data_IF_319194214709
#
_entry.id   IF_319194214709
#
_cell.length_a   1.000
_cell.length_b   1.000
_cell.length_c   1.000
_cell.angle_alpha   90.00
_cell.angle_beta   90.00
_cell.angle_gamma   90.00
#
_symmetry.space_group_name_H-M   'P 1'
#
loop_
_entity.id
_entity.type
_entity.pdbx_description
1 polymer ?
#
# COMPACT_ATOMS: atom_id res chain seq x y z
N UNK A 1 14.85 4.23 -8.50
CA UNK A 1 13.15 4.85 -8.38
C UNK A 1 12.74 5.07 -6.18
N UNK A 2 12.59 3.42 -6.22
CA UNK A 2 11.95 2.99 -4.61
C UNK A 2 13.20 3.00 -3.68
N UNK A 3 14.16 2.57 -4.01
CA UNK A 3 15.33 2.25 -3.43
C UNK A 3 15.49 2.98 -1.75
N UNK A 4 15.68 4.18 -2.44
CA UNK A 4 15.96 4.92 -1.24
C UNK A 4 14.55 6.00 -0.39
N UNK A 5 13.11 5.78 -0.58
CA UNK A 5 11.72 5.99 -0.51
C UNK A 5 11.88 5.14 1.23
N UNK A 6 11.15 5.60 1.88
CA UNK A 6 11.02 5.32 3.15
C UNK A 6 9.10 4.68 2.90
N UNK A 7 9.11 3.40 3.07
CA UNK A 7 7.51 2.44 2.52
C UNK A 7 7.00 2.28 3.98
N UNK A 8 6.29 2.51 4.10
CA UNK A 8 4.88 2.05 5.38
C UNK A 8 4.01 1.32 4.72
N UNK A 9 3.88 0.16 5.56
CA UNK A 9 2.33 -0.73 5.33
C UNK A 9 1.91 -0.57 6.41
N UNK A 10 0.30 -0.23 6.47
CA UNK A 10 -0.54 -0.49 7.26
C UNK A 10 -1.41 -1.87 7.15
N UNK A 11 -1.11 -2.76 8.07
CA UNK A 11 -1.44 -4.21 7.80
C UNK A 11 -0.29 -4.97 7.15
N UNK A 12 -0.24 -6.07 7.78
CA UNK A 12 0.68 -6.78 7.88
C UNK A 12 0.08 -8.62 7.06
N UNK A 13 -0.69 -8.55 6.50
CA UNK A 13 -1.78 -9.47 6.45
C UNK A 13 -1.43 -10.35 4.88
N UNK A 14 -1.48 -11.02 4.54
CA UNK A 14 -1.08 -11.83 3.45
C UNK A 14 -0.58 -10.99 2.10
N UNK A 15 -1.19 -9.69 1.48
CA UNK A 15 -0.90 -9.08 0.81
C UNK A 15 -0.28 -8.40 1.21
N UNK A 16 -0.05 -7.75 2.62
CA UNK A 16 1.01 -6.97 2.69
C UNK A 16 2.35 -7.65 2.68
N UNK A 17 3.00 -8.97 3.33
CA UNK A 17 3.60 -9.25 3.10
C UNK A 17 4.39 -10.14 2.09
N UNK A 18 3.01 -10.13 1.11
CA UNK A 18 3.43 -10.55 -0.65
C UNK A 18 3.65 -9.47 -1.24
N UNK A 19 4.10 -8.27 -1.05
CA UNK A 19 4.46 -6.80 -1.19
C UNK A 19 5.95 -6.50 -0.63
N UNK A 20 5.59 -6.84 0.51
CA UNK A 20 7.07 -6.85 1.62
C UNK A 20 8.05 -7.77 0.53
N UNK A 21 7.66 -8.98 0.85
CA UNK A 21 8.93 -10.05 -0.02
C UNK A 21 8.80 -9.44 -1.54
N UNK A 22 7.80 -9.21 -2.00
CA UNK A 22 8.25 -8.53 -3.40
C UNK A 22 9.60 -7.82 -3.76
N UNK A 23 9.00 -6.31 -2.96
CA UNK A 23 9.98 -5.34 -2.75
C UNK A 23 11.36 -5.57 -2.52
N UNK A 24 11.74 -6.46 -1.37
CA UNK A 24 13.12 -6.97 -0.98
C UNK A 24 13.60 -7.78 -1.47
N UNK A 25 12.81 -9.34 -2.35
CA UNK A 25 13.44 -9.82 -3.14
C UNK A 25 13.92 -9.93 -4.45
N UNK A 26 13.20 -8.90 -5.20
CA UNK A 26 13.70 -7.84 -6.33
C UNK A 26 14.54 -6.69 -6.23
N UNK A 27 15.03 -6.31 -5.03
CA UNK A 27 15.72 -5.64 -4.56
C UNK A 27 15.23 -4.43 -4.86
N UNK A 28 13.85 -3.89 -4.94
CA UNK A 28 13.81 -2.56 -5.67
C UNK A 28 13.31 -1.30 -4.07
N UNK A 29 13.29 -2.10 -2.79
CA UNK A 29 13.59 -1.16 -1.85
C UNK A 29 14.19 -1.94 -0.76
N UNK A 30 15.30 -0.94 -0.41
CA UNK A 30 15.74 -1.88 1.00
C UNK A 30 15.29 -2.15 1.87
N UNK A 31 15.30 -3.28 2.98
CA UNK A 31 14.97 -3.63 3.74
C UNK A 31 14.52 -2.70 5.29
N UNK A 32 15.71 -1.88 5.10
CA UNK A 32 16.38 -0.75 6.49
C UNK A 32 15.02 0.27 5.94
N UNK A 33 14.60 0.41 4.82
CA UNK A 33 13.96 1.10 3.96
C UNK A 33 12.09 1.24 4.29
N UNK A 34 12.19 0.05 4.68
CA UNK A 34 10.84 -0.72 5.20
C UNK A 34 10.06 -0.57 6.04
N UNK A 35 8.74 -0.61 6.74
CA UNK A 35 8.03 -0.59 8.19
C UNK A 35 6.58 -1.12 8.05
N UNK A 36 6.43 -1.92 8.26
CA UNK A 36 5.12 -1.87 8.30
C UNK A 36 4.53 -2.27 10.36
N UNK A 37 3.24 -2.50 10.17
CA UNK A 37 2.16 -2.62 11.33
C UNK A 37 1.23 -3.40 11.15
N UNK A 38 1.06 -4.33 12.29
CA UNK A 38 -0.47 -5.17 12.67
C UNK A 38 -0.22 -5.17 13.38
N UNK A 39 -1.62 -5.40 14.33
CA UNK A 39 -2.06 -5.89 15.33
C UNK A 39 -2.00 -7.28 16.22
N UNK A 40 -1.06 -8.03 15.28
CA UNK A 40 -0.67 -9.51 15.60
C UNK A 40 0.62 -9.40 15.95
N UNK A 41 1.35 -9.68 16.72
CA UNK A 41 2.77 -9.96 17.08
C UNK A 41 3.58 -10.62 16.36
N UNK A 42 3.04 -11.86 16.40
CA UNK A 42 3.63 -12.92 16.24
C UNK A 42 4.05 -13.23 14.06
N UNK A 43 2.95 -12.43 13.46
CA UNK A 43 3.18 -11.90 12.25
C UNK A 43 3.85 -10.78 12.27
N UNK A 44 4.30 -10.19 12.84
CA UNK A 44 5.32 -8.83 12.71
C UNK A 44 6.95 -9.63 12.62
N UNK A 45 6.99 -10.38 14.15
CA UNK A 45 7.91 -11.31 14.39
C UNK A 45 8.67 -11.68 13.20
N UNK A 46 7.30 -12.86 12.41
CA UNK A 46 7.98 -13.73 11.33
C UNK A 46 8.34 -12.62 10.18
N UNK A 47 7.57 -12.01 9.93
CA UNK A 47 8.22 -10.47 9.01
C UNK A 47 9.58 -10.13 9.19
N UNK A 48 9.58 -9.30 10.13
CA UNK A 48 10.90 -9.10 10.72
C UNK A 48 11.81 -10.16 10.29
N UNK A 49 11.75 -11.41 11.11
CA UNK A 49 12.71 -12.58 10.57
C UNK A 49 13.00 -12.08 9.72
N UNK A 50 11.56 -12.85 8.67
CA UNK A 50 12.07 -13.15 6.93
C UNK A 50 12.83 -12.23 6.24
N UNK A 51 12.28 -11.14 6.48
CA UNK A 51 12.60 -10.02 5.39
C UNK A 51 13.63 -8.90 5.88
N UNK A 52 13.62 -8.64 7.11
CA UNK A 52 14.65 -7.67 8.32
C UNK A 52 14.31 -6.27 7.95
N UNK A 53 13.03 -6.23 7.61
CA UNK A 53 12.11 -5.08 7.92
C UNK A 53 11.69 -4.34 9.03
N UNK A 54 11.69 -3.08 8.94
CA UNK A 54 11.31 -2.85 10.51
C UNK A 54 9.71 -2.56 10.89
N UNK A 55 9.23 -3.16 11.77
CA UNK A 55 7.77 -3.84 12.40
C UNK A 55 7.33 -2.68 13.73
N UNK A 56 6.00 -2.34 13.70
CA UNK A 56 5.34 -1.32 15.36
C UNK A 56 4.28 -2.21 15.17
N UNK A 57 3.56 -1.81 16.40
CA UNK A 57 2.17 -2.46 16.88
C UNK A 57 1.03 -1.07 16.22
N UNK A 58 2.00 0.55 15.78
CA UNK A 58 1.49 1.89 16.07
C UNK A 58 1.26 2.08 14.49
N UNK A 59 0.10 2.32 14.47
CA UNK A 59 -0.13 2.76 12.55
C UNK A 59 0.00 4.03 12.44
N UNK A 60 0.19 4.67 13.41
CA UNK A 60 0.34 6.44 13.28
C UNK A 60 2.02 6.46 13.08
N UNK A 61 3.33 5.59 13.82
CA UNK A 61 3.88 5.35 13.85
C UNK A 61 4.56 5.21 12.53
N UNK A 62 3.81 4.79 11.51
CA UNK A 62 4.35 4.21 10.30
C UNK A 62 4.44 4.99 9.36
N UNK A 63 2.33 5.95 9.75
CA UNK A 63 2.62 6.98 8.66
C UNK A 63 3.12 7.90 8.66
N UNK A 64 3.60 8.28 10.09
CA UNK A 64 4.54 9.51 10.10
C UNK A 64 6.12 9.35 9.83
N UNK A 65 6.99 7.72 9.60
CA UNK A 65 7.96 7.94 8.79
C UNK A 65 8.00 7.34 8.03
N UNK A 66 7.32 6.85 6.83
CA UNK A 66 7.00 6.78 5.33
C UNK A 66 6.16 7.97 4.43
N UNK A 67 7.16 7.96 3.41
CA UNK A 67 6.86 8.56 2.50
C UNK A 67 6.13 8.05 1.55
N UNK A 68 6.14 7.01 1.46
CA UNK A 68 4.83 5.79 0.65
C UNK A 68 3.76 5.02 1.74
N UNK A 69 2.69 5.46 1.48
CA UNK A 69 1.86 4.50 3.08
C UNK A 69 1.35 3.71 2.36
N UNK A 70 1.16 2.51 2.38
CA UNK A 70 0.15 1.53 1.67
C UNK A 70 -0.44 1.05 2.70
N UNK A 71 -1.45 1.81 2.56
CA UNK A 71 -3.11 0.37 3.14
C UNK A 71 -3.62 -0.68 3.13
N UNK A 72 -2.79 -1.92 3.36
CA UNK A 72 -3.50 -3.09 3.05
C UNK A 72 -4.15 -3.88 4.35
N UNK A 73 -4.72 -3.21 4.80
CA UNK A 73 -5.99 -3.62 5.93
C UNK A 73 -7.38 -4.02 5.13
N UNK A 74 -7.90 -5.13 5.61
CA UNK A 74 -9.16 -5.31 5.21
C UNK A 74 -10.32 -4.21 5.07
N UNK A 75 -11.03 -4.54 4.16
CA UNK A 75 -12.02 -3.05 3.70
C UNK A 75 -12.67 -2.44 4.77
N UNK A 76 -13.50 -3.84 5.97
CA UNK A 76 -13.88 -3.31 7.07
C UNK A 76 -13.63 -2.75 7.82
N UNK A 77 -12.25 -2.52 8.00
CA UNK A 77 -11.31 -1.77 9.33
C UNK A 77 -10.73 -0.57 8.78
N UNK A 78 -10.46 -0.34 7.35
CA UNK A 78 -10.14 0.52 6.54
C UNK A 78 -10.39 2.02 7.19
N UNK A 79 -12.18 2.23 7.28
CA UNK A 79 -12.14 3.68 7.49
C UNK A 79 -11.87 3.87 9.16
N UNK A 80 -11.73 3.17 10.23
CA UNK A 80 -11.43 3.66 11.38
C UNK A 80 -9.42 3.66 11.55
N UNK A 81 -8.93 3.07 10.23
CA UNK A 81 -7.35 3.19 10.47
C UNK A 81 -7.02 4.30 9.83
N UNK A 82 -7.86 4.70 8.73
CA UNK A 82 -7.54 6.40 7.98
C UNK A 82 -8.13 7.00 8.88
N UNK A 83 -8.61 7.70 9.63
CA UNK A 83 -9.52 8.10 10.51
C UNK A 83 -7.84 7.99 11.69
N UNK A 84 -7.52 6.77 12.04
CA UNK A 84 -6.22 7.01 13.23
C UNK A 84 -5.43 7.97 12.59
N UNK A 85 -4.97 7.27 11.43
CA UNK A 85 -3.32 7.89 11.26
C UNK A 85 -3.52 9.22 10.17
N UNK A 86 -4.96 9.36 10.24
CA UNK A 86 -5.24 11.01 9.23
C UNK A 86 -4.19 12.33 9.51
N UNK A 87 -4.23 12.65 10.98
CA UNK A 87 -3.15 13.51 11.77
C UNK A 87 -1.55 13.52 11.14
N UNK A 88 -1.51 12.35 11.01
CA UNK A 88 0.42 12.02 10.94
C UNK A 88 0.78 11.91 9.26
N UNK A 89 -0.43 12.50 8.28
CA UNK A 89 -0.48 12.25 6.87
C UNK A 89 -0.74 13.71 6.41
N UNK A 90 0.67 14.35 5.23
CA UNK A 90 0.36 15.49 4.88
C UNK A 90 0.64 15.37 3.16
N UNK A 91 0.75 16.36 2.38
CA UNK A 91 0.64 16.57 1.31
C UNK A 91 2.17 16.44 0.61
N UNK A 92 3.04 16.03 1.16
CA UNK A 92 4.30 15.45 0.67
C UNK A 92 4.19 13.35 0.90
N UNK A 93 3.47 12.77 1.17
CA UNK A 93 3.00 11.61 1.22
C UNK A 93 2.24 10.97 0.03
N UNK A 94 2.78 9.80 -0.82
CA UNK A 94 1.63 9.14 -1.15
C UNK A 94 1.18 8.20 -0.65
N UNK A 95 0.03 8.14 -0.73
CA UNK A 95 -1.34 7.47 -0.02
C UNK A 95 -1.60 5.81 -1.17
N UNK A 96 -1.75 5.14 -0.77
CA UNK A 96 -1.93 3.56 -1.89
C UNK A 96 -2.68 3.16 -0.81
N UNK A 97 -4.10 2.72 -1.60
CA UNK A 97 -4.92 1.70 -0.59
C UNK A 97 -4.74 0.47 -1.72
N UNK A 98 -4.70 -0.74 -1.20
CA UNK A 98 -5.03 -2.04 -2.09
C UNK A 98 -6.46 -2.81 -1.12
N UNK A 99 -7.62 -1.83 -0.71
CA UNK A 99 -8.50 -2.22 0.04
C UNK A 99 -9.71 -2.46 -0.96
N UNK A 100 -10.20 -4.03 -1.39
CA UNK A 100 -11.34 -4.08 -2.19
C UNK A 100 -12.74 -3.29 -2.01
N UNK A 101 -13.33 -3.16 -3.04
CA UNK A 101 -14.56 -1.95 -3.04
C UNK A 101 -14.14 -0.83 -2.36
N UNK A 102 -13.22 -0.26 -1.78
CA UNK A 102 -13.54 1.25 -1.59
C UNK A 102 -12.83 2.21 -2.08
N UNK A 103 -13.67 3.18 -2.50
CA UNK A 103 -13.23 4.21 -4.42
C UNK A 103 -12.00 5.17 -3.22
N UNK A 104 -11.48 5.84 -4.19
CA UNK A 104 -11.06 6.76 -3.68
C UNK A 104 -11.44 8.21 -3.16
N UNK A 105 -12.83 8.58 -3.58
CA UNK A 105 -13.86 9.17 -2.86
C UNK A 105 -14.25 8.76 -1.30
N UNK A 106 -14.18 8.11 -0.97
CA UNK A 106 -14.23 7.56 0.05
C UNK A 106 -12.97 7.48 1.15
N UNK A 107 -11.90 6.85 0.59
CA UNK A 107 -10.33 7.19 1.15
C UNK A 107 -10.45 8.33 1.23
N UNK A 108 -10.39 9.27 0.17
CA UNK A 108 -10.52 10.67 0.54
C UNK A 108 -11.26 11.86 1.38
N UNK A 109 -12.34 11.03 1.77
CA UNK A 109 -13.68 11.13 2.75
C UNK A 109 -12.86 11.04 4.32
N UNK A 110 -12.36 9.70 4.45
CA UNK A 110 -11.99 9.49 5.78
C UNK A 110 -10.68 10.14 6.30
N UNK A 111 -9.95 10.50 5.49
CA UNK A 111 -8.60 11.12 5.94
C UNK A 111 -8.45 12.75 5.69
N UNK A 112 -9.60 13.47 5.17
CA UNK A 112 -10.39 15.07 5.54
C UNK A 112 -9.01 16.13 4.72
N UNK A 113 -8.78 15.37 4.04
CA UNK A 113 -7.31 16.41 3.04
C UNK A 113 -7.06 15.73 1.80
N UNK A 114 -6.54 17.03 0.82
CA UNK A 114 -5.69 16.89 -0.34
C UNK A 114 -4.86 16.34 -0.33
N UNK A 115 -4.90 14.86 -0.75
CA UNK A 115 -3.65 13.97 -0.43
C UNK A 115 -3.16 13.07 -1.68
N UNK A 116 -2.38 13.18 -2.35
CA UNK A 116 -1.66 12.09 -3.15
C UNK A 116 -2.31 10.36 -3.04
N UNK A 117 -3.20 10.24 -3.90
CA UNK A 117 -3.79 9.18 -3.25
C UNK A 117 -4.10 8.08 -4.77
N UNK A 118 -3.52 7.17 -4.98
CA UNK A 118 -3.82 5.74 -5.53
C UNK A 118 -4.65 4.74 -4.78
N UNK A 119 -5.49 4.31 -5.62
CA UNK A 119 -6.45 2.98 -5.59
C UNK A 119 -5.54 1.64 -6.44
N UNK A 120 -5.61 0.83 -5.70
CA UNK A 120 -4.73 -0.31 -6.48
C UNK A 120 -5.48 -1.64 -6.09
N UNK A 121 -5.56 -2.39 -7.25
CA UNK A 121 -6.45 -3.85 -6.90
C UNK A 121 -5.28 -4.89 -7.20
N UNK A 122 -4.54 -5.64 -6.33
CA UNK A 122 -4.02 -6.83 -6.63
C UNK A 122 -4.97 -7.79 -6.76
N UNK A 123 -4.42 -9.29 -6.93
CA UNK A 123 -4.97 -10.06 -7.03
C UNK A 123 -4.08 -10.95 -6.31
N UNK A 124 -4.75 -12.48 -5.68
CA UNK A 124 -4.20 -13.54 -5.46
C UNK A 124 -2.76 -13.95 -5.63
N UNK A 125 -2.77 -14.13 -6.84
CA UNK A 125 -1.52 -14.51 -7.25
C UNK A 125 -0.63 -13.99 -7.51
N UNK A 126 -0.15 -12.50 -6.63
CA UNK A 126 1.04 -12.02 -6.15
C UNK A 126 1.90 -12.45 -5.07
N UNK A 127 0.90 -13.66 -4.28
CA UNK A 127 1.79 -14.58 -3.71
C UNK A 127 2.96 -15.25 -4.58
N UNK A 128 2.86 -15.70 -5.89
CA UNK A 128 3.67 -16.32 -6.96
C UNK A 128 4.23 -15.40 -8.26
N UNK A 129 4.04 -13.97 -7.72
CA UNK A 129 4.67 -13.04 -8.01
C UNK A 129 3.75 -12.71 -9.28
N UNK A 130 2.87 -13.20 -9.92
CA UNK A 130 2.29 -13.16 -11.30
C UNK A 130 0.75 -12.75 -10.84
N UNK A 131 0.84 -11.50 -10.27
CA UNK A 131 -0.62 -10.82 -10.02
C UNK A 131 -0.70 -10.30 -10.91
N UNK A 132 -1.92 -9.84 -11.63
CA UNK A 132 -2.52 -8.68 -12.69
C UNK A 132 -3.32 -7.69 -11.62
N UNK A 133 -2.37 -6.73 -11.71
CA UNK A 133 -3.15 -5.58 -10.72
C UNK A 133 -3.36 -4.32 -11.31
N UNK A 134 -4.74 -3.69 -11.34
CA UNK A 134 -5.26 -2.52 -11.74
C UNK A 134 -5.01 -1.62 -11.02
N UNK A 135 -4.13 -0.10 -11.39
CA UNK A 135 -4.23 1.12 -10.53
C UNK A 135 -4.99 1.95 -11.09
N UNK A 136 -5.20 3.00 -10.75
CA UNK A 136 -6.03 4.03 -10.48
C UNK A 136 -5.80 5.13 -9.43
N UNK A 137 -5.53 6.52 -10.07
CA UNK A 137 -5.12 7.59 -9.64
C UNK A 137 -6.05 8.80 -9.42
N UNK A 138 -6.17 9.16 -8.31
CA UNK A 138 -6.94 10.36 -7.49
C UNK A 138 -6.44 11.87 -8.18
N UNK A 139 -7.63 12.64 -7.76
CA UNK A 139 -7.44 14.19 -8.81
C UNK A 139 -5.44 14.74 -8.37
N UNK A 140 -4.85 14.58 -7.50
CA UNK A 140 -4.08 15.11 -6.90
C UNK A 140 -2.76 14.22 -6.97
N UNK A 141 -2.95 12.90 -7.75
CA UNK A 141 -1.53 11.82 -7.68
C UNK A 141 -0.69 12.61 -9.23
N UNK A 142 0.17 12.46 -8.90
CA UNK A 142 0.86 12.47 -10.39
C UNK A 142 1.50 11.73 -10.84
N UNK A 143 2.10 11.90 -12.15
CA UNK A 143 2.58 10.71 -12.86
C UNK A 143 3.79 10.11 -12.24
N UNK A 144 4.53 10.80 -11.43
CA UNK A 144 5.65 10.16 -11.07
C UNK A 144 5.05 9.48 -10.11
N UNK A 145 4.21 9.65 -9.45
CA UNK A 145 3.16 8.71 -7.93
C UNK A 145 2.67 7.47 -8.75
N UNK A 146 1.62 7.87 -9.57
CA UNK A 146 1.57 6.23 -10.73
C UNK A 146 2.56 5.64 -10.80
N UNK A 147 4.03 6.21 -11.31
CA UNK A 147 5.33 5.27 -11.69
C UNK A 147 5.90 4.83 -10.47
N UNK A 148 5.56 5.23 -9.19
CA UNK A 148 6.08 4.87 -8.25
C UNK A 148 4.89 3.50 -7.66
N UNK A 149 3.71 3.84 -7.92
CA UNK A 149 2.89 2.52 -7.32
C UNK A 149 3.09 1.89 -8.33
N UNK A 150 3.29 1.78 -9.49
CA UNK A 150 3.84 0.73 -11.05
C UNK A 150 5.44 0.13 -10.30
N UNK A 151 6.06 0.60 -10.38
CA UNK A 151 7.36 0.01 -9.26
C UNK A 151 7.10 -0.96 -8.51
N UNK A 152 6.25 -0.56 -7.24
CA UNK A 152 5.59 -1.51 -6.42
C UNK A 152 5.49 -2.67 -6.64
N UNK A 153 4.44 -2.77 -7.31
CA UNK A 153 3.35 -3.86 -7.70
C UNK A 153 3.93 -4.45 -8.85
N UNK A 154 4.70 -4.03 -9.37
CA UNK A 154 5.21 -5.01 -10.71
C UNK A 154 6.40 -5.59 -9.87
N UNK A 155 6.83 -5.48 -8.79
CA UNK A 155 7.70 -6.61 -7.96
C UNK A 155 6.60 -7.61 -8.01
N UNK A 156 6.14 -7.67 -7.73
CA UNK A 156 5.14 -8.99 -7.14
C UNK A 156 3.81 -9.49 -8.79
N UNK A 157 3.96 -8.96 -10.31
CA UNK A 157 3.52 -9.00 -11.14
C UNK A 157 3.15 -8.31 -12.21
N UNK A 158 2.08 -7.97 -12.91
CA UNK A 158 2.31 -7.03 -14.05
C UNK A 158 0.97 -5.84 -13.49
N UNK A 159 1.08 -4.69 -13.95
CA UNK A 159 0.72 -3.79 -13.52
C UNK A 159 -0.50 -3.07 -14.87
N UNK A 160 -1.55 -2.89 -14.55
CA UNK A 160 -2.32 -1.42 -15.35
C UNK A 160 -2.77 -0.64 -15.04
N UNK A 161 -2.87 0.55 -15.94
CA UNK A 161 -3.24 1.70 -15.31
C UNK A 161 -5.22 1.79 -15.89
N UNK A 162 -5.65 2.23 -15.19
CA UNK A 162 -6.84 2.23 -15.55
C UNK A 162 -7.82 3.25 -14.86
N UNK A 163 -8.96 3.64 -15.15
CA UNK A 163 -9.71 5.23 -14.71
C UNK A 163 -10.58 3.90 -13.91
N UNK A 164 -11.06 4.81 -12.69
CA UNK A 164 -11.50 4.49 -11.68
C UNK A 164 -13.00 3.84 -11.45
N UNK A 165 -13.43 4.44 -12.51
CA UNK A 165 -15.17 4.21 -12.60
C UNK A 165 -15.44 3.70 -13.12
N UNK A 166 -14.92 2.47 -14.15
CA UNK A 166 -15.69 1.62 -14.94
C UNK A 166 -14.41 0.84 -14.61
N UNK A 167 -13.53 0.37 -14.54
CA UNK A 167 -12.93 -1.17 -14.97
C UNK A 167 -12.69 -1.64 -13.29
N UNK A 168 -12.20 -0.55 -12.37
CA UNK A 168 -11.88 -1.48 -11.27
C UNK A 168 -12.53 -2.45 -10.56
N UNK A 169 -13.74 -2.08 -10.15
CA UNK A 169 -15.20 -3.18 -9.61
C UNK A 169 -14.90 -4.59 -11.03
N UNK A 170 -14.94 -4.53 -12.03
CA UNK A 170 -14.39 -5.71 -13.11
C UNK A 170 -13.36 -6.28 -12.77
N UNK A 171 -11.92 -5.54 -12.64
CA UNK A 171 -11.21 -6.39 -12.08
C UNK A 171 -10.60 -7.07 -10.61
N UNK A 172 -11.69 -6.06 -9.53
CA UNK A 172 -12.50 -7.21 -8.76
C UNK A 172 -13.00 -8.47 -8.48
N UNK A 173 -13.68 -8.92 -9.77
CA UNK A 173 -14.02 -10.30 -10.36
C UNK A 173 -13.19 -11.03 -10.69
N UNK A 174 -12.00 -10.53 -10.79
CA UNK A 174 -11.08 -11.63 -11.20
C UNK A 174 -10.06 -11.71 -10.69
#
# INVERSE_FOLDING_TARGET
MLREKKIGFIGSGNMGEALISGLVLSKAAKPENIICSDIAKDLLENIQNKYKVSTTTDNIEVARQSEIVIYATKPQILGSVLKETAGALDQSKLIISIAAGVPLAAIAAGLHKKLRLIRVMPNICAFVKESATAIAAGEFASDKDVAQARAIFDSVGKTVFIQENVLMDAFTGL
#
